data_IF_470598006959
#
_entry.id   IF_470598006959
#
_cell.length_a   1.000
_cell.length_b   1.000
_cell.length_c   1.000
_cell.angle_alpha   90.00
_cell.angle_beta   90.00
_cell.angle_gamma   90.00
#
_symmetry.space_group_name_H-M   'P 1'
#
loop_
_entity.id
_entity.type
_entity.pdbx_description
1 polymer ?
#
# COMPACT_ATOMS: atom_id res chain seq x y z
N UNK A 1 24.77 -18.77 2.54
CA UNK A 1 24.46 -17.38 3.72
C UNK A 1 25.17 -16.04 2.94
N UNK A 2 23.64 -15.26 2.79
CA UNK A 2 24.27 -14.06 1.91
C UNK A 2 25.21 -12.78 3.31
N UNK A 3 26.66 -13.54 3.29
CA UNK A 3 27.50 -13.02 4.13
C UNK A 3 27.45 -11.14 4.10
N UNK A 4 27.28 -10.28 2.89
CA UNK A 4 26.80 -8.81 2.82
C UNK A 4 25.37 -8.55 3.80
N UNK A 5 24.29 -9.24 3.96
CA UNK A 5 23.91 -8.39 4.82
C UNK A 5 23.26 -8.73 6.32
N UNK A 6 24.29 -9.53 6.76
CA UNK A 6 24.09 -9.81 7.96
C UNK A 6 25.27 -9.26 8.77
N UNK A 7 26.14 -8.71 8.38
CA UNK A 7 27.33 -7.95 9.01
C UNK A 7 27.29 -6.94 9.70
N UNK A 8 25.90 -6.57 9.68
CA UNK A 8 25.32 -5.37 11.08
C UNK A 8 25.31 -6.08 12.35
N UNK A 9 24.88 -7.61 12.34
CA UNK A 9 24.93 -8.19 13.41
C UNK A 9 25.97 -8.73 14.16
N UNK A 10 25.11 -8.49 15.59
CA UNK A 10 26.41 -9.12 16.76
C UNK A 10 26.53 -10.43 16.56
N UNK A 11 27.93 -11.01 17.63
CA UNK A 11 27.82 -12.26 17.58
C UNK A 11 26.77 -13.22 18.24
N UNK A 12 25.95 -12.80 18.72
CA UNK A 12 25.22 -13.53 19.43
C UNK A 12 24.16 -13.56 18.09
N UNK A 13 23.63 -12.22 17.81
CA UNK A 13 22.43 -12.31 16.71
C UNK A 13 22.85 -12.79 15.36
N UNK A 14 24.24 -13.10 15.37
CA UNK A 14 24.57 -13.98 13.72
C UNK A 14 23.67 -15.18 14.45
N UNK A 15 25.07 -15.98 15.55
CA UNK A 15 24.70 -17.09 15.95
C UNK A 15 23.09 -17.25 15.55
N UNK A 16 22.03 -16.82 16.47
CA UNK A 16 21.16 -17.04 16.30
C UNK A 16 20.03 -16.79 14.98
N UNK A 17 20.52 -16.03 14.09
CA UNK A 17 20.31 -15.86 12.69
C UNK A 17 20.79 -17.58 11.95
N UNK A 18 21.77 -18.16 11.87
CA UNK A 18 22.11 -19.06 11.51
C UNK A 18 20.39 -20.19 12.40
N UNK A 19 20.04 -20.61 13.06
CA UNK A 19 18.93 -21.52 13.14
C UNK A 19 17.52 -21.25 12.70
N UNK A 20 17.39 -19.35 12.62
CA UNK A 20 16.22 -19.51 12.32
C UNK A 20 16.28 -18.83 10.67
N UNK A 21 17.33 -18.66 9.63
CA UNK A 21 17.59 -19.22 8.32
C UNK A 21 17.48 -20.62 8.23
N UNK A 22 17.55 -21.39 9.03
CA UNK A 22 17.43 -22.97 8.81
C UNK A 22 15.90 -23.36 8.68
N UNK A 23 15.36 -22.57 10.07
CA UNK A 23 14.15 -22.84 10.18
C UNK A 23 12.76 -22.42 9.15
N UNK A 24 13.13 -21.17 8.31
CA UNK A 24 12.43 -20.73 7.10
C UNK A 24 12.79 -21.07 5.90
N UNK A 25 14.20 -22.32 5.78
CA UNK A 25 14.91 -23.04 5.15
C UNK A 25 14.40 -22.15 3.43
N UNK A 26 13.43 -23.19 2.21
CA UNK A 26 13.13 -22.68 1.42
C UNK A 26 12.08 -21.41 1.06
N UNK A 27 11.44 -21.14 2.51
CA UNK A 27 11.01 -19.96 2.65
C UNK A 27 11.23 -18.85 1.29
N UNK A 28 10.10 -18.34 0.80
CA UNK A 28 10.41 -17.02 -0.36
C UNK A 28 9.40 -15.96 -0.05
N UNK A 29 9.87 -14.72 -0.25
CA UNK A 29 8.90 -13.16 -0.42
C UNK A 29 8.51 -13.64 -1.26
N UNK A 30 7.11 -13.56 -1.11
CA UNK A 30 6.17 -13.54 -2.24
C UNK A 30 6.21 -13.16 -3.34
N UNK A 31 6.73 -11.72 -3.49
CA UNK A 31 6.78 -11.06 -4.77
C UNK A 31 7.89 -11.42 -5.61
N UNK A 32 9.19 -11.06 -5.09
CA UNK A 32 10.55 -10.84 -4.78
C UNK A 32 11.45 -12.35 -5.06
N UNK A 33 10.52 -13.47 -4.82
CA UNK A 33 11.00 -14.40 -4.97
C UNK A 33 12.68 -14.93 -4.04
N UNK A 34 12.74 -13.50 -3.48
CA UNK A 34 14.35 -13.70 -2.71
C UNK A 34 14.08 -14.71 -1.63
N UNK A 35 15.10 -15.01 -0.37
CA UNK A 35 14.60 -15.85 0.58
C UNK A 35 14.36 -15.07 1.90
N UNK A 36 13.15 -15.41 2.35
CA UNK A 36 12.60 -14.77 3.25
C UNK A 36 12.80 -14.62 4.66
N UNK A 37 14.66 -14.91 4.44
CA UNK A 37 15.58 -14.35 5.84
C UNK A 37 16.08 -12.80 5.20
N UNK A 38 15.82 -12.30 3.79
CA UNK A 38 16.64 -10.91 3.78
C UNK A 38 14.93 -9.98 4.59
N UNK A 39 13.93 -10.35 4.49
CA UNK A 39 12.93 -9.88 5.08
C UNK A 39 13.29 -9.89 6.57
N UNK A 40 13.71 -10.86 7.71
CA UNK A 40 13.61 -10.84 8.79
C UNK A 40 15.25 -10.00 9.09
N UNK A 41 16.43 -10.06 7.99
CA UNK A 41 16.98 -8.74 8.51
C UNK A 41 17.37 -7.54 8.22
N UNK A 42 16.52 -7.47 7.17
CA UNK A 42 15.97 -5.90 6.91
C UNK A 42 14.80 -5.43 8.36
N UNK A 43 14.22 -6.19 8.98
CA UNK A 43 13.24 -5.51 10.21
C UNK A 43 14.33 -5.69 11.00
N UNK A 44 15.29 -6.40 11.62
CA UNK A 44 15.81 -6.34 12.49
C UNK A 44 17.10 -5.18 12.50
N UNK A 45 17.67 -4.80 11.03
CA UNK A 45 18.41 -3.94 11.06
C UNK A 45 17.94 -2.48 11.37
N UNK A 46 16.53 -2.45 10.79
CA UNK A 46 15.33 -0.96 11.07
C UNK A 46 15.32 -1.47 12.13
N UNK A 47 15.00 -1.79 13.48
CA UNK A 47 15.27 -1.97 15.01
C UNK A 47 16.15 -1.69 15.43
N UNK A 48 17.71 -2.11 14.90
CA UNK A 48 18.68 -2.41 15.55
C UNK A 48 19.35 -0.33 15.21
N UNK A 49 19.15 0.16 13.94
CA UNK A 49 19.32 1.67 14.21
C UNK A 49 18.29 2.54 15.01
N UNK A 50 17.55 2.18 15.87
CA UNK A 50 16.58 2.88 16.92
C UNK A 50 17.10 2.42 18.42
N UNK A 51 17.79 1.41 18.36
CA UNK A 51 17.98 0.47 19.81
C UNK A 51 19.11 0.11 19.71
N UNK A 52 20.03 -0.42 21.06
CA UNK A 52 20.94 -1.28 21.22
C UNK A 52 20.80 -2.87 22.21
N UNK A 53 19.50 -2.67 22.19
CA UNK A 53 19.04 -3.95 23.17
C UNK A 53 18.93 -4.96 22.11
N UNK A 54 19.48 -5.79 22.47
CA UNK A 54 19.78 -7.56 21.63
C UNK A 54 18.73 -8.21 22.11
N UNK A 55 17.83 -7.97 22.63
CA UNK A 55 16.67 -8.65 22.76
C UNK A 55 15.80 -8.51 22.16
N UNK A 56 15.62 -6.77 21.46
CA UNK A 56 14.55 -6.57 20.50
C UNK A 56 14.87 -6.59 19.44
N UNK A 57 16.45 -6.85 19.13
CA UNK A 57 16.98 -6.63 17.39
C UNK A 57 17.05 -9.31 17.72
N UNK A 58 17.28 -9.39 18.40
CA UNK A 58 16.86 -11.17 18.53
C UNK A 58 15.64 -11.36 18.00
N UNK A 59 14.57 -10.78 18.95
CA UNK A 59 13.14 -11.23 18.80
C UNK A 59 12.93 -11.07 17.30
N UNK A 60 13.40 -9.55 16.41
CA UNK A 60 12.67 -8.78 15.41
C UNK A 60 13.63 -9.95 14.16
N UNK A 61 14.77 -10.86 15.13
CA UNK A 61 15.01 -12.07 13.90
C UNK A 61 13.93 -12.98 13.77
N UNK A 62 13.59 -13.73 14.35
CA UNK A 62 12.92 -14.56 14.95
C UNK A 62 11.11 -14.31 14.94
N UNK A 63 10.95 -12.88 14.95
CA UNK A 63 9.07 -12.88 14.75
C UNK A 63 8.40 -13.40 14.33
N UNK A 64 8.99 -14.30 12.86
CA UNK A 64 7.57 -14.77 12.19
C UNK A 64 7.60 -16.14 12.41
N UNK A 65 8.65 -17.08 13.29
CA UNK A 65 9.07 -18.09 13.30
C UNK A 65 7.41 -18.85 14.38
N UNK A 66 6.87 -18.26 14.97
CA UNK A 66 5.96 -19.17 15.19
C UNK A 66 4.70 -19.51 14.57
N UNK A 67 4.59 -18.01 13.64
CA UNK A 67 3.16 -17.62 12.41
C UNK A 67 3.57 -18.63 11.09
N UNK A 68 5.29 -18.81 11.09
CA UNK A 68 5.33 -19.43 9.60
C UNK A 68 6.41 -20.60 9.56
N UNK A 69 6.55 -20.93 10.43
CA UNK A 69 7.49 -22.14 11.01
C UNK A 69 6.70 -23.32 11.83
N UNK A 70 7.50 -24.70 12.40
CA UNK A 70 7.25 -25.89 12.78
C UNK A 70 8.00 -25.43 14.10
N UNK A 71 8.20 -24.46 14.02
CA UNK A 71 9.33 -24.04 15.51
C UNK A 71 8.48 -24.06 16.61
N UNK A 72 8.95 -25.06 17.48
CA UNK A 72 8.29 -24.90 19.12
C UNK A 72 9.25 -23.96 19.96
N UNK A 73 8.63 -23.19 20.99
CA UNK A 73 8.96 -22.69 22.04
C UNK A 73 10.62 -23.28 22.78
N UNK A 74 10.11 -24.27 23.13
CA UNK A 74 11.54 -25.35 23.10
C UNK A 74 12.61 -25.33 22.52
N UNK A 75 12.35 -25.64 21.16
CA UNK A 75 13.46 -25.15 20.30
C UNK A 75 13.80 -23.61 19.98
N UNK A 76 13.05 -22.77 20.20
CA UNK A 76 13.66 -21.34 20.24
C UNK A 76 14.49 -21.04 21.33
N UNK A 77 13.81 -21.98 22.82
CA UNK A 77 14.76 -21.63 23.80
C UNK A 77 15.92 -22.26 23.75
N UNK A 78 16.09 -23.29 22.99
CA UNK A 78 17.58 -23.87 23.19
C UNK A 78 18.69 -22.99 21.88
N UNK A 79 18.03 -22.83 20.47
CA UNK A 79 18.64 -22.01 20.05
C UNK A 79 19.80 -20.90 20.65
N UNK A 80 18.53 -19.91 21.48
CA UNK A 80 18.76 -18.51 21.67
C UNK A 80 19.83 -18.73 23.05
N UNK A 81 19.85 -20.28 23.88
CA UNK A 81 20.95 -20.86 24.92
C UNK A 81 22.08 -20.89 23.94
N UNK A 82 22.17 -21.78 22.83
CA UNK A 82 23.01 -22.27 22.05
C UNK A 82 24.02 -20.62 21.11
N UNK A 83 22.94 -19.52 21.30
CA UNK A 83 23.46 -18.58 20.67
C UNK A 83 24.22 -17.63 21.73
N UNK A 84 24.57 -18.19 23.02
CA UNK A 84 24.48 -17.17 24.18
C UNK A 84 23.62 -16.10 24.96
N UNK A 85 22.37 -16.37 24.37
CA UNK A 85 21.55 -15.38 25.53
C UNK A 85 21.23 -16.54 27.09
N UNK A 86 21.59 -16.12 28.11
CA UNK A 86 20.93 -16.10 29.09
C UNK A 86 19.52 -17.10 29.30
N UNK A 87 19.04 -17.26 30.28
CA UNK A 87 17.83 -18.39 30.38
C UNK A 87 16.73 -17.27 30.61
N UNK A 88 17.21 -15.64 31.41
CA UNK A 88 16.28 -14.76 30.88
C UNK A 88 16.44 -13.94 29.89
N UNK A 89 17.05 -13.85 29.27
CA UNK A 89 16.82 -12.95 27.81
C UNK A 89 16.02 -13.57 26.97
N UNK A 90 16.39 -15.52 26.95
CA UNK A 90 15.65 -15.77 25.89
C UNK A 90 14.73 -15.67 25.97
N UNK A 91 13.92 -16.23 27.30
CA UNK A 91 12.30 -15.59 27.91
C UNK A 91 11.81 -14.81 27.56
N UNK A 92 12.43 -13.55 27.70
CA UNK A 92 11.98 -12.22 26.84
C UNK A 92 12.11 -12.00 25.32
N UNK A 93 13.05 -12.68 24.98
CA UNK A 93 12.95 -12.60 23.12
C UNK A 93 11.51 -13.69 23.24
N UNK A 94 11.54 -14.97 23.49
CA UNK A 94 10.05 -15.79 23.67
C UNK A 94 8.78 -14.91 23.32
N UNK A 95 9.00 -14.26 24.55
CA UNK A 95 7.56 -13.69 24.97
C UNK A 95 7.58 -12.30 23.86
N UNK A 96 8.18 -11.69 23.59
CA UNK A 96 7.99 -10.63 22.39
C UNK A 96 7.77 -11.37 20.76
N UNK A 97 7.97 -12.71 20.76
CA UNK A 97 7.69 -13.55 19.43
C UNK A 97 6.38 -13.57 19.56
N UNK A 98 6.02 -14.47 20.77
CA UNK A 98 4.30 -14.85 21.39
C UNK A 98 3.85 -13.44 21.06
N UNK A 99 4.19 -12.15 21.34
CA UNK A 99 2.79 -11.19 21.17
C UNK A 99 3.43 -10.72 20.23
N UNK A 100 4.34 -10.93 18.78
CA UNK A 100 3.88 -10.70 17.43
C UNK A 100 3.22 -11.32 16.80
N UNK A 101 3.13 -12.91 17.11
CA UNK A 101 2.10 -13.78 16.23
C UNK A 101 1.15 -13.61 16.46
N UNK A 102 0.75 -13.95 15.31
CA UNK A 102 -0.92 -13.44 15.08
C UNK A 102 -1.78 -14.64 15.53
N UNK A 103 -3.10 -14.22 16.31
CA UNK A 103 -3.87 -15.07 17.13
C UNK A 103 -4.94 -15.02 16.36
N UNK A 104 -5.59 -14.50 15.48
CA UNK A 104 -6.71 -13.94 15.08
C UNK A 104 -6.74 -14.46 13.55
N UNK A 105 -6.42 -15.69 13.29
CA UNK A 105 -6.25 -16.64 11.95
C UNK A 105 -7.20 -17.21 11.21
N UNK A 106 -7.50 -17.40 10.26
CA UNK A 106 -8.51 -17.69 9.47
C UNK A 106 -8.93 -19.24 9.74
N UNK A 107 -7.81 -20.08 10.39
CA UNK A 107 -8.00 -21.90 10.72
C UNK A 107 -8.47 -21.34 12.51
N UNK A 108 -8.42 -21.13 13.21
CA UNK A 108 -8.87 -20.83 14.25
C UNK A 108 -10.15 -20.20 14.45
N UNK A 109 -10.55 -18.73 13.65
CA UNK A 109 -11.30 -17.97 13.71
C UNK A 109 -12.04 -18.22 11.93
N UNK A 110 -12.55 -19.56 11.78
CA UNK A 110 -13.39 -19.75 10.26
C UNK A 110 -14.45 -18.67 9.73
N UNK A 111 -15.28 -18.58 11.31
CA UNK A 111 -16.83 -17.80 11.50
C UNK A 111 -16.29 -16.38 10.97
N UNK A 112 -15.37 -15.62 11.37
CA UNK A 112 -15.33 -14.35 11.08
C UNK A 112 -14.77 -14.13 9.58
N UNK A 113 -15.13 -12.24 9.29
CA UNK A 113 -14.16 -13.06 7.58
C UNK A 113 -13.30 -12.17 8.29
N UNK A 114 -11.98 -11.71 6.90
CA UNK A 114 -10.70 -11.39 7.19
C UNK A 114 -10.63 -9.38 7.98
N UNK A 115 -11.88 -8.90 7.53
CA UNK A 115 -11.77 -7.08 8.09
C UNK A 115 -12.00 -7.21 9.35
N UNK A 116 -12.44 -8.25 10.18
CA UNK A 116 -13.24 -8.21 11.31
C UNK A 116 -11.40 -8.86 12.04
N UNK A 117 -11.02 -9.98 11.59
CA UNK A 117 -10.48 -10.61 12.24
C UNK A 117 -8.53 -9.74 12.39
N UNK A 118 -8.50 -8.71 11.05
CA UNK A 118 -7.56 -8.05 10.85
C UNK A 118 -7.70 -6.86 12.57
N UNK A 119 -9.16 -6.26 12.52
CA UNK A 119 -9.53 -5.20 13.22
C UNK A 119 -9.20 -5.73 14.56
N UNK A 120 -9.99 -6.95 15.25
CA UNK A 120 -8.98 -7.70 16.75
C UNK A 120 -7.51 -8.01 17.01
N UNK A 121 -7.25 -8.20 15.37
CA UNK A 121 -5.30 -8.18 15.97
C UNK A 121 -4.87 -7.01 15.93
N UNK A 122 -5.46 -5.65 15.38
CA UNK A 122 -5.11 -4.57 15.46
C UNK A 122 -5.15 -4.03 16.98
N UNK A 123 -6.47 -4.50 17.53
CA UNK A 123 -6.41 -4.29 19.01
C UNK A 123 -6.30 -5.10 19.92
N UNK A 124 -5.49 -5.84 19.88
CA UNK A 124 -4.58 -7.04 20.41
C UNK A 124 -3.06 -6.47 20.32
N UNK A 125 -2.82 -6.28 19.41
CA UNK A 125 -1.37 -5.60 19.11
C UNK A 125 -1.50 -4.14 20.02
N UNK A 126 -2.09 -3.18 19.72
CA UNK A 126 -2.42 -2.54 20.84
C UNK A 126 -1.91 -2.74 22.14
N UNK A 127 -2.38 -3.68 22.66
CA UNK A 127 -2.10 -4.29 24.17
C UNK A 127 -1.11 -4.35 24.70
N UNK A 128 -0.31 -5.12 22.89
CA UNK A 128 1.32 -5.45 23.01
C UNK A 128 2.34 -4.81 23.53
N UNK A 129 3.67 -5.13 24.18
CA UNK A 129 5.15 -4.42 24.86
C UNK A 129 4.96 -3.35 23.79
N UNK A 130 5.82 -2.05 24.38
CA UNK A 130 6.29 -1.30 23.54
C UNK A 130 7.41 -1.99 22.77
N UNK A 131 8.27 -2.89 23.19
CA UNK A 131 8.95 -3.69 22.33
C UNK A 131 8.64 -4.60 21.16
N UNK A 132 7.60 -4.85 21.16
CA UNK A 132 6.77 -5.97 20.47
C UNK A 132 6.15 -5.07 19.28
N UNK A 133 5.53 -3.83 20.11
CA UNK A 133 5.42 -2.93 18.58
C UNK A 133 6.16 -1.89 17.93
N UNK A 134 7.41 -2.06 18.56
CA UNK A 134 8.87 -1.58 17.63
C UNK A 134 9.13 -2.37 16.82
N UNK A 135 8.86 -3.48 16.95
CA UNK A 135 9.36 -4.99 16.20
C UNK A 135 8.29 -4.58 15.06
N UNK A 136 6.85 -4.25 15.04
CA UNK A 136 5.79 -4.13 14.35
C UNK A 136 6.02 -3.10 13.04
N UNK A 137 6.50 -1.93 14.25
CA UNK A 137 6.65 -1.13 13.11
C UNK A 137 7.90 -1.52 12.12
N UNK A 138 8.80 -1.77 12.47
CA UNK A 138 9.67 -2.37 11.22
C UNK A 138 9.12 -3.43 10.26
N UNK A 139 8.49 -4.18 11.03
CA UNK A 139 8.09 -4.84 9.58
C UNK A 139 7.12 -4.50 8.92
N UNK A 140 6.38 -3.60 9.34
CA UNK A 140 5.16 -2.76 8.37
C UNK A 140 5.92 -2.23 7.36
N UNK A 141 6.73 -1.44 7.99
CA UNK A 141 7.85 -0.76 7.19
C UNK A 141 8.76 -1.60 5.95
N UNK A 142 8.86 -2.66 6.34
CA UNK A 142 9.87 -3.42 5.12
C UNK A 142 8.77 -3.97 4.32
N UNK A 143 7.71 -4.41 5.11
CA UNK A 143 6.29 -5.13 3.99
C UNK A 143 5.88 -4.28 2.98
N UNK A 144 5.95 -3.06 3.33
CA UNK A 144 5.03 -1.64 2.49
C UNK A 144 6.11 -1.30 1.00
N UNK A 145 7.48 -1.50 1.56
CA UNK A 145 8.15 -0.99 0.28
C UNK A 145 8.03 -2.06 -1.25
N UNK A 146 7.47 -2.79 -1.15
CA UNK A 146 6.99 -3.82 -1.86
C UNK A 146 6.86 -3.77 -2.41
N UNK A 147 5.29 -4.10 -1.97
CA UNK A 147 3.69 -4.13 -2.01
C UNK A 147 3.27 -2.90 -3.48
N UNK A 148 3.60 -1.92 -2.73
CA UNK A 148 2.71 -0.99 -4.14
C UNK A 148 3.73 -1.38 -5.59
N UNK A 149 4.76 -1.33 -5.76
CA UNK A 149 4.99 -1.89 -7.03
C UNK A 149 4.51 -3.30 -7.62
N UNK A 150 4.32 -4.20 -6.96
CA UNK A 150 4.05 -5.64 -7.27
C UNK A 150 2.60 -5.94 -7.30
N UNK A 151 2.27 -5.33 -6.21
CA UNK A 151 0.69 -5.76 -6.08
C UNK A 151 -0.23 -4.55 -5.46
N UNK A 152 -0.99 -4.04 -6.27
CA UNK A 152 -1.18 -2.88 -6.04
C UNK A 152 -3.20 -2.83 -5.43
N UNK A 153 -3.48 -3.87 -5.94
CA UNK A 153 -4.35 -4.53 -5.31
C UNK A 153 -4.54 -5.34 -3.65
N UNK A 154 -3.33 -5.91 -3.62
CA UNK A 154 -3.33 -6.04 -1.82
C UNK A 154 -2.53 -5.00 -1.45
N UNK A 155 -2.38 -4.38 -2.07
CA UNK A 155 -1.67 -2.90 -1.55
C UNK A 155 -2.40 -1.66 -0.53
N UNK A 156 -4.10 -1.44 -1.06
CA UNK A 156 -4.86 -1.20 -0.93
C UNK A 156 -5.48 -1.61 0.36
N UNK A 157 -5.41 -2.97 0.54
CA UNK A 157 -6.12 -4.16 1.13
C UNK A 157 -5.31 -3.41 2.49
N UNK A 158 -3.63 -4.05 3.20
CA UNK A 158 -2.52 -3.93 3.26
C UNK A 158 -2.51 -2.27 4.17
N UNK A 159 -2.60 -1.31 3.11
CA UNK A 159 -3.00 0.03 3.38
C UNK A 159 -3.56 0.20 4.43
N UNK A 160 -4.59 -0.16 4.62
CA UNK A 160 -5.95 -0.34 5.46
C UNK A 160 -5.73 -0.37 6.44
N UNK A 161 -5.01 -1.84 6.40
CA UNK A 161 -4.62 -2.68 8.10
C UNK A 161 -3.73 -2.32 8.45
N UNK A 162 -2.60 -1.90 7.90
CA UNK A 162 -1.47 -1.15 8.46
C UNK A 162 -2.42 0.78 9.37
N UNK A 163 -3.18 1.01 8.94
CA UNK A 163 -3.50 2.53 9.36
C UNK A 163 -4.45 1.69 10.79
N UNK A 164 -5.36 0.45 10.42
CA UNK A 164 -6.00 0.21 12.02
C UNK A 164 -4.91 -0.20 12.51
N UNK A 165 -3.45 -0.88 12.66
CA UNK A 165 -2.47 -1.26 13.56
C UNK A 165 -1.87 -0.14 14.12
N UNK A 166 -1.43 1.35 13.42
CA UNK A 166 -1.01 2.08 14.01
C UNK A 166 -1.85 2.91 14.93
N UNK A 167 -2.97 2.94 14.19
CA UNK A 167 -3.90 3.73 15.33
C UNK A 167 -3.75 3.29 16.71
N UNK A 168 -3.70 1.58 16.38
CA UNK A 168 -3.91 1.33 18.31
C UNK A 168 -2.49 1.14 18.71
N UNK A 169 -1.23 1.04 18.29
CA UNK A 169 -0.29 0.79 18.68
C UNK A 169 0.84 2.41 18.76
N UNK A 170 0.85 2.50 19.78
CA UNK A 170 1.60 4.27 19.97
C UNK A 170 2.13 4.54 21.00
N UNK A 171 3.03 3.71 21.79
CA UNK A 171 3.90 2.95 23.10
C UNK A 171 4.89 2.91 22.89
N UNK A 172 5.59 1.97 21.27
CA UNK A 172 6.47 1.85 21.19
C UNK A 172 7.76 3.12 20.68
N UNK A 173 9.11 2.47 20.09
CA UNK A 173 9.70 3.92 19.39
C UNK A 173 9.10 4.86 18.58
N UNK A 174 8.99 6.26 19.36
CA UNK A 174 8.64 7.36 18.75
C UNK A 174 9.11 7.68 17.52
N UNK A 175 10.09 7.60 16.87
CA UNK A 175 10.97 7.53 15.90
C UNK A 175 10.55 6.52 14.40
N UNK A 176 10.62 5.54 15.10
CA UNK A 176 10.11 4.59 14.13
C UNK A 176 8.15 4.24 13.79
N UNK A 177 7.84 5.05 14.78
CA UNK A 177 6.45 5.02 14.80
C UNK A 177 6.27 5.91 13.77
N UNK A 178 6.93 7.41 13.39
CA UNK A 178 6.96 8.12 13.38
C UNK A 178 7.26 7.95 11.51
N UNK A 179 8.22 7.14 11.28
CA UNK A 179 8.52 6.65 10.12
C UNK A 179 7.93 5.58 9.59
N UNK A 180 6.87 4.49 10.07
CA UNK A 180 5.78 3.70 10.07
C UNK A 180 4.38 4.48 9.39
N UNK A 181 4.13 6.12 9.90
CA UNK A 181 3.41 6.69 9.74
C UNK A 181 3.88 7.61 8.09
N UNK A 182 4.86 8.10 8.20
CA UNK A 182 5.37 8.58 6.58
C UNK A 182 5.52 7.51 6.03
N UNK A 183 5.80 6.38 6.01
CA UNK A 183 5.61 5.01 4.84
C UNK A 183 4.06 4.94 3.99
N UNK A 184 2.99 4.82 5.20
CA UNK A 184 1.88 4.92 5.31
C UNK A 184 1.83 6.13 4.54
N UNK A 185 1.81 7.45 4.38
CA UNK A 185 1.89 8.45 3.96
C UNK A 185 1.58 8.47 2.02
N UNK A 186 3.26 8.42 2.29
CA UNK A 186 4.00 7.59 1.05
C UNK A 186 3.16 6.78 0.02
N UNK A 187 2.55 5.33 1.05
CA UNK A 187 2.15 4.16 0.22
C UNK A 187 0.15 5.42 -0.53
N UNK A 188 0.05 5.71 0.50
CA UNK A 188 -1.54 6.38 0.32
C UNK A 188 -1.35 7.68 -1.22
N UNK A 189 -0.03 8.27 -1.45
CA UNK A 189 0.09 9.30 -2.87
C UNK A 189 0.56 8.37 -3.67
N UNK A 190 1.33 7.44 -3.80
CA UNK A 190 1.60 5.98 -4.99
C UNK A 190 0.32 5.71 -5.29
N UNK A 191 -0.91 4.88 -4.01
CA UNK A 191 -2.04 4.43 -4.79
C UNK A 191 -2.79 5.28 -5.10
N UNK A 192 -3.01 6.81 -5.01
CA UNK A 192 -3.60 7.81 -5.66
C UNK A 192 -2.64 7.94 -6.83
N UNK A 193 -1.29 8.27 -7.14
CA UNK A 193 -1.34 7.94 -8.56
C UNK A 193 -1.19 6.67 -9.26
N UNK A 194 -1.61 5.73 -8.59
CA UNK A 194 -1.65 4.18 -9.86
C UNK A 194 -3.14 4.35 -10.10
N UNK A 195 -4.38 5.37 -9.52
CA UNK A 195 -5.81 4.50 -9.69
C UNK A 195 -6.44 5.34 -10.88
N UNK A 196 -7.69 5.54 -10.56
CA UNK A 196 -8.39 5.95 -11.71
C UNK A 196 -7.58 7.79 -11.89
N UNK A 197 -7.19 8.41 -10.85
CA UNK A 197 -6.64 9.27 -10.97
C UNK A 197 -5.57 9.50 -12.14
N UNK A 198 -4.71 8.42 -12.68
CA UNK A 198 -4.21 8.49 -14.17
C UNK A 198 -4.58 8.76 -15.00
N UNK A 199 -5.60 7.72 -15.39
CA UNK A 199 -6.65 8.23 -16.09
C UNK A 199 -7.08 9.32 -16.39
N UNK A 200 -7.56 9.43 -15.49
CA UNK A 200 -8.39 10.96 -15.49
C UNK A 200 -7.35 12.24 -15.78
N UNK A 201 -5.99 12.84 -14.62
CA UNK A 201 -5.13 13.19 -15.57
C UNK A 201 -4.61 13.33 -16.65
N UNK A 202 -4.53 11.94 -17.21
CA UNK A 202 -4.06 12.15 -18.82
C UNK A 202 -5.36 12.68 -19.77
N UNK A 203 -6.86 12.19 -19.32
CA UNK A 203 -7.68 13.06 -20.01
C UNK A 203 -8.16 14.40 -19.94
N UNK A 204 -7.91 14.91 -18.77
CA UNK A 204 -7.93 16.33 -18.51
C UNK A 204 -5.83 17.03 -19.09
N UNK A 205 -5.50 16.87 -18.98
CA UNK A 205 -3.85 17.56 -19.86
C UNK A 205 -4.27 17.10 -21.29
N UNK A 206 -4.73 15.66 -21.70
CA UNK A 206 -5.18 16.10 -23.43
C UNK A 206 -6.23 16.70 -23.73
N UNK A 207 -7.13 17.05 -22.85
CA UNK A 207 -8.35 18.22 -22.72
C UNK A 207 -8.23 19.69 -23.04
N UNK A 208 -7.20 19.74 -21.92
CA UNK A 208 -6.71 21.45 -21.79
C UNK A 208 -5.89 21.43 -22.96
N UNK A 209 -4.60 20.55 -23.02
CA UNK A 209 -4.04 21.15 -24.40
C UNK A 209 -4.59 20.61 -25.73
N UNK A 210 -6.32 20.63 -25.87
CA UNK A 210 -6.69 20.23 -27.32
C UNK A 210 -5.93 19.31 -28.39
N UNK A 211 -5.32 18.28 -27.82
CA UNK A 211 -4.50 17.10 -27.80
C UNK A 211 -5.56 15.87 -28.25
N UNK A 212 -6.24 16.38 -30.07
CA UNK A 212 -7.25 15.06 -29.85
C UNK A 212 -6.68 13.48 -29.96
N UNK A 213 -5.19 13.48 -30.59
CA UNK A 213 -4.72 12.35 -30.75
C UNK A 213 -4.29 11.78 -29.05
N UNK A 214 -3.98 12.25 -28.14
CA UNK A 214 -3.49 12.11 -27.30
C UNK A 214 -4.71 11.74 -26.33
N UNK A 215 -6.20 12.04 -26.38
CA UNK A 215 -7.35 12.18 -25.52
C UNK A 215 -7.92 10.59 -26.34
N UNK A 216 -7.92 10.55 -27.47
CA UNK A 216 -8.30 9.47 -28.08
C UNK A 216 -7.48 8.13 -27.74
N UNK A 217 -6.65 7.92 -27.58
CA UNK A 217 -6.02 6.87 -27.14
C UNK A 217 -6.45 6.24 -25.75
N UNK A 218 -7.15 7.09 -25.29
CA UNK A 218 -7.74 6.39 -24.14
C UNK A 218 -9.05 5.97 -24.03
N UNK A 219 -9.64 6.20 -25.26
CA UNK A 219 -11.32 5.69 -25.33
C UNK A 219 -11.05 4.35 -26.37
N UNK A 220 -11.93 3.80 -26.40
CA UNK A 220 -12.15 2.64 -27.09
C UNK A 220 -12.67 2.98 -28.65
N UNK A 221 -12.32 2.40 -29.28
CA UNK A 221 -13.01 2.55 -30.94
C UNK A 221 -14.84 2.74 -31.42
N UNK A 222 -15.44 2.42 -30.06
CA UNK A 222 -16.45 2.38 -30.30
C UNK A 222 -17.01 3.23 -29.25
N UNK A 223 -16.26 4.03 -28.64
CA UNK A 223 -16.72 4.99 -27.39
C UNK A 223 -17.38 5.88 -27.33
N UNK A 224 -18.37 6.44 -26.76
CA UNK A 224 -19.62 7.71 -27.08
C UNK A 224 -19.79 8.14 -26.15
N UNK A 225 -19.72 9.34 -25.98
CA UNK A 225 -19.73 10.57 -25.13
C UNK A 225 -21.41 11.49 -25.32
N UNK A 226 -21.71 11.58 -24.14
CA UNK A 226 -23.07 12.21 -23.87
C UNK A 226 -22.59 13.42 -22.99
N UNK A 227 -22.90 14.59 -24.01
CA UNK A 227 -22.96 15.91 -23.63
C UNK A 227 -24.47 16.58 -23.34
N UNK A 228 -24.73 17.62 -22.24
CA UNK A 228 -25.72 18.04 -22.28
C UNK A 228 -25.73 18.99 -23.51
N UNK A 229 -24.73 19.94 -23.83
CA UNK A 229 -24.64 20.59 -25.35
C UNK A 229 -24.77 20.25 -26.56
N UNK A 230 -23.80 19.09 -26.82
CA UNK A 230 -23.60 18.27 -28.33
C UNK A 230 -24.57 16.75 -28.78
N UNK A 231 -25.17 16.57 -27.63
CA UNK A 231 -26.06 15.53 -27.68
C UNK A 231 -25.23 14.18 -27.11
N UNK A 232 -25.51 13.37 -28.08
CA UNK A 232 -24.73 11.79 -27.75
C UNK A 232 -24.01 11.36 -29.38
N UNK A 233 -22.58 11.71 -29.30
CA UNK A 233 -21.71 11.58 -30.68
C UNK A 233 -20.96 10.36 -30.17
N UNK A 234 -20.13 10.09 -31.17
CA UNK A 234 -18.99 9.17 -31.22
C UNK A 234 -17.76 10.00 -30.25
N UNK A 235 -16.44 9.48 -29.97
CA UNK A 235 -15.72 10.04 -29.01
C UNK A 235 -15.19 11.11 -30.25
N UNK A 236 -14.19 10.44 -31.38
CA UNK A 236 -14.19 11.52 -32.20
C UNK A 236 -14.63 12.58 -32.77
N UNK A 237 -15.73 12.43 -33.33
CA UNK A 237 -16.70 13.44 -33.58
C UNK A 237 -16.95 14.29 -32.63
N UNK A 238 -17.27 14.11 -31.32
CA UNK A 238 -17.25 14.74 -30.44
C UNK A 238 -16.22 15.71 -29.67
N UNK A 239 -14.93 15.82 -29.78
CA UNK A 239 -13.78 16.07 -29.24
C UNK A 239 -13.59 17.16 -30.65
N UNK A 240 -13.77 16.43 -32.08
CA UNK A 240 -13.64 17.52 -32.66
C UNK A 240 -13.83 18.50 -32.87
N UNK A 241 -15.60 18.48 -32.48
CA UNK A 241 -16.50 19.70 -32.41
C UNK A 241 -16.15 20.13 -31.25
N UNK A 242 -15.83 20.42 -30.16
CA UNK A 242 -15.54 20.34 -28.69
C UNK A 242 -14.18 21.56 -29.61
N UNK A 243 -13.26 20.78 -30.12
CA UNK A 243 -11.90 21.93 -30.41
C UNK A 243 -11.92 22.45 -31.33
N UNK A 244 -13.36 22.40 -31.76
CA UNK A 244 -12.95 23.82 -33.33
C UNK A 244 -14.20 24.85 -32.84
N UNK A 245 -14.73 24.86 -31.65
CA UNK A 245 -15.46 25.55 -30.63
C UNK A 245 -14.68 26.26 -30.37
N UNK A 246 -13.29 25.76 -29.48
CA UNK A 246 -12.80 26.22 -28.33
C UNK A 246 -11.35 26.82 -28.95
N UNK A 247 -10.98 28.01 -28.32
CA UNK A 247 -9.53 28.61 -28.30
C UNK A 247 -8.47 28.13 -27.55
N UNK A 248 -9.35 28.31 -26.11
CA UNK A 248 -8.37 27.57 -24.95
C UNK A 248 -9.35 27.00 -23.73
N UNK A 249 -8.38 26.03 -23.35
CA UNK A 249 -9.17 25.44 -22.11
C UNK A 249 -8.21 25.29 -20.21
N UNK A 250 -8.93 26.21 -19.70
CA UNK A 250 -7.95 25.86 -18.86
C UNK A 250 -9.05 25.27 -17.41
N UNK A 251 -8.26 23.87 -17.24
CA UNK A 251 -8.85 23.24 -15.99
C UNK A 251 -8.31 23.12 -14.58
N UNK A 252 -8.99 22.68 -13.91
CA UNK A 252 -8.54 22.30 -12.39
C UNK A 252 -9.64 21.03 -11.83
N UNK A 253 -8.84 19.91 -12.10
CA UNK A 253 -9.52 18.66 -10.84
C UNK A 253 -9.21 19.15 -9.69
N UNK A 254 -11.17 19.14 -9.07
CA UNK A 254 -11.24 19.27 -7.54
C UNK A 254 -10.96 17.98 -6.18
N UNK A 255 -11.85 17.11 -7.43
CA UNK A 255 -11.62 15.75 -6.86
C UNK A 255 -12.01 14.72 -7.79
N UNK A 256 -11.97 13.28 -7.48
CA UNK A 256 -11.88 11.84 -8.17
C UNK A 256 -12.86 11.42 -7.36
N UNK A 257 -13.77 10.65 -7.99
CA UNK A 257 -14.63 9.43 -6.84
C UNK A 257 -14.78 8.38 -7.81
N UNK A 258 -14.99 7.48 -7.19
CA UNK A 258 -15.12 5.80 -7.75
C UNK A 258 -16.47 5.37 -7.46
N UNK A 259 -17.58 4.96 -8.51
CA UNK A 259 -18.76 4.25 -8.23
C UNK A 259 -18.90 2.85 -7.47
N UNK A 260 -19.85 2.54 -7.04
CA UNK A 260 -20.00 0.80 -6.19
C UNK A 260 -19.92 -0.02 -7.69
N UNK A 261 -20.26 0.72 -8.72
CA UNK A 261 -20.02 -0.25 -10.23
C UNK A 261 -19.08 -0.18 -10.82
N UNK A 262 -17.75 0.42 -9.93
CA UNK A 262 -16.53 0.82 -10.54
C UNK A 262 -16.05 1.73 -11.63
N UNK A 263 -17.12 2.83 -11.91
CA UNK A 263 -17.70 3.75 -12.74
C UNK A 263 -16.36 4.71 -12.05
N UNK A 264 -15.75 5.66 -12.60
CA UNK A 264 -14.81 6.33 -12.01
C UNK A 264 -15.66 8.18 -12.43
N UNK A 265 -15.94 8.84 -11.30
CA UNK A 265 -16.26 10.46 -11.73
C UNK A 265 -15.19 11.47 -11.51
N UNK A 266 -14.78 12.20 -12.64
CA UNK A 266 -13.87 13.47 -12.88
C UNK A 266 -14.73 14.59 -11.47
N UNK A 267 -14.49 15.36 -11.01
CA UNK A 267 -15.13 16.73 -10.62
C UNK A 267 -14.02 17.52 -10.79
N UNK A 268 -14.34 18.49 -11.65
CA UNK A 268 -13.05 19.68 -12.26
C UNK A 268 -13.78 20.80 -12.04
N UNK A 269 -13.15 22.38 -12.02
CA UNK A 269 -13.84 23.35 -12.88
C UNK A 269 -13.23 23.38 -14.03
N UNK A 270 -14.09 24.06 -15.25
CA UNK A 270 -13.74 24.70 -16.52
C UNK A 270 -13.70 25.78 -16.66
N UNK A 271 -12.75 26.87 -17.20
CA UNK A 271 -12.76 27.77 -17.51
C UNK A 271 -12.09 27.74 -19.44
N UNK A 272 -13.55 27.68 -19.91
CA UNK A 272 -13.66 27.44 -21.36
C UNK A 272 -13.60 29.13 -22.14
N UNK A 273 -12.72 29.21 -22.84
CA UNK A 273 -12.89 30.22 -23.30
C UNK A 273 -13.03 29.72 -25.40
N UNK A 274 -13.94 30.25 -25.64
CA UNK A 274 -14.37 30.21 -26.84
C UNK A 274 -13.74 31.10 -28.20
N UNK A 275 -14.04 30.80 -29.57
CA UNK A 275 -13.16 31.26 -30.61
C UNK A 275 -13.92 32.25 -30.80
N UNK A 276 -15.19 32.80 -30.37
CA UNK A 276 -15.56 34.47 -30.39
C UNK A 276 -15.06 35.20 -28.95
N UNK A 277 -14.33 34.22 -28.24
CA UNK A 277 -13.62 35.21 -26.93
C UNK A 277 -14.22 35.12 -26.59
N UNK A 278 -15.56 34.55 -25.70
CA UNK A 278 -16.41 34.63 -24.92
C UNK A 278 -15.98 33.27 -23.71
N UNK A 279 -15.91 34.26 -22.76
CA UNK A 279 -15.50 32.81 -21.24
C UNK A 279 -16.25 32.57 -20.90
N UNK A 280 -16.72 31.22 -20.77
CA UNK A 280 -17.81 30.61 -20.14
C UNK A 280 -16.93 29.82 -18.96
N UNK A 281 -17.35 29.84 -17.75
CA UNK A 281 -17.13 29.28 -16.30
C UNK A 281 -17.93 28.68 -15.83
N UNK A 282 -17.56 27.00 -15.55
CA UNK A 282 -18.52 26.03 -14.49
C UNK A 282 -17.70 24.74 -14.12
N UNK A 283 -18.62 24.55 -12.98
CA UNK A 283 -17.81 23.20 -12.27
C UNK A 283 -18.61 21.98 -13.54
N UNK A 284 -17.60 21.22 -13.69
CA UNK A 284 -17.94 19.54 -14.30
C UNK A 284 -17.87 18.27 -13.69
N UNK A 285 -18.91 17.11 -13.56
CA UNK A 285 -18.74 16.08 -13.21
C UNK A 285 -19.12 15.23 -14.36
N UNK A 286 -17.44 14.77 -14.78
CA UNK A 286 -17.76 13.37 -16.32
C UNK A 286 -17.50 12.07 -15.33
N UNK A 287 -18.37 11.28 -15.78
CA UNK A 287 -18.82 10.09 -15.31
C UNK A 287 -17.89 8.82 -16.58
N UNK A 288 -16.78 7.89 -16.02
CA UNK A 288 -16.08 7.14 -16.85
C UNK A 288 -16.45 6.00 -16.60
N UNK A 289 -17.20 5.04 -17.80
CA UNK A 289 -17.40 3.66 -18.30
C UNK A 289 -16.01 3.38 -18.86
N UNK A 290 -15.32 2.31 -18.02
CA UNK A 290 -14.20 2.00 -18.73
C UNK A 290 -14.62 0.02 -19.13
N UNK A 291 -13.72 -0.68 -20.02
CA UNK A 291 -13.44 -1.77 -20.28
C UNK A 291 -12.58 -2.49 -19.76
N UNK A 292 -12.30 -3.68 -20.24
CA UNK A 292 -11.17 -4.73 -19.58
C UNK A 292 -10.04 -4.08 -19.81
N UNK A 293 -9.87 -3.49 -20.87
CA UNK A 293 -8.17 -2.71 -21.31
C UNK A 293 -8.14 -1.43 -20.22
N UNK A 294 -8.91 -0.77 -19.33
CA UNK A 294 -8.93 0.01 -18.85
C UNK A 294 -9.49 1.52 -20.33
N UNK A 295 -9.44 1.21 -21.27
CA UNK A 295 -10.59 2.06 -22.09
C UNK A 295 -11.80 3.08 -21.75
N UNK A 296 -11.90 3.64 -21.87
CA UNK A 296 -13.13 4.60 -21.83
C UNK A 296 -13.88 4.21 -23.04
N UNK A 297 -15.37 3.17 -22.74
CA UNK A 297 -16.38 3.06 -23.56
C UNK A 297 -17.55 4.16 -23.54
N UNK A 298 -17.98 4.93 -22.40
CA UNK A 298 -18.77 5.83 -21.99
C UNK A 298 -18.56 6.78 -21.21
N UNK A 299 -18.19 8.18 -21.43
CA UNK A 299 -18.16 9.24 -21.27
C UNK A 299 -19.68 9.99 -21.14
N UNK A 300 -19.93 10.56 -19.12
CA UNK A 300 -21.18 11.24 -19.52
C UNK A 300 -20.68 12.73 -18.86
N UNK A 301 -21.07 13.67 -19.22
CA UNK A 301 -20.57 14.75 -19.19
C UNK A 301 -21.76 15.63 -18.36
N UNK A 302 -21.85 16.42 -17.18
CA UNK A 302 -22.37 16.94 -16.40
C UNK A 302 -22.20 18.47 -15.97
N UNK A 303 -22.45 19.57 -15.83
CA UNK A 303 -22.76 20.80 -15.89
C UNK A 303 -23.63 20.77 -14.85
N UNK A 304 -22.43 21.95 -13.60
CA UNK A 304 -23.03 22.51 -12.62
C UNK A 304 -23.81 23.52 -13.50
N UNK A 305 -25.19 23.94 -13.37
CA UNK A 305 -25.68 25.05 -13.38
C UNK A 305 -25.78 26.26 -12.46
#
# INVERSE_FOLDING_TARGET
MDELNSSFLDKREAAFFVAVAEWHGTQKRKFTGLSYTTHLLAVAKIVKTQTRNTILVAAALGHDLFEDTNCSENDLLKALIDAGYSLSEAKDIIGLVHELTDVFIKEDYPDINRKLRKQKEAERLGKSSPGAQTIKYADLIDNARDLVVNDPGFCRIFHREMQRILAHMNRGDFTLYAKAMQTWIRVQEQLAKEGPSELINAYLEALGASDLEALLKLFSMEARVFSPRYGQLPADEFFQKLFEDTEASNLRLIQVFESVNKEICAFFHYDWILKSGELISFDVCDIFKLDGDRKITELRIIYSL
#
